data_IF_384406827813
#
_entry.id   IF_384406827813
#
_cell.length_a   1.000
_cell.length_b   1.000
_cell.length_c   1.000
_cell.angle_alpha   90.00
_cell.angle_beta   90.00
_cell.angle_gamma   90.00
#
_symmetry.space_group_name_H-M   'P 1'
#
loop_
_entity.id
_entity.type
_entity.pdbx_description
1 polymer ?
#
# COMPACT_ATOMS: atom_id res chain seq x y z
N UNK A 1 16.22 5.35 3.24
CA UNK A 1 17.14 4.42 2.65
C UNK A 1 16.76 3.22 1.90
N UNK A 2 15.80 2.59 2.63
CA UNK A 2 15.57 1.25 2.39
C UNK A 2 14.69 1.66 0.98
N UNK A 3 13.84 2.36 0.44
CA UNK A 3 13.42 2.34 -0.54
C UNK A 3 14.24 2.88 -1.99
N UNK A 4 15.54 3.49 -1.90
CA UNK A 4 16.22 3.49 -2.71
C UNK A 4 17.32 2.10 -2.91
N UNK A 5 17.36 1.63 -1.95
CA UNK A 5 18.53 0.82 -1.43
C UNK A 5 18.45 -0.52 -1.76
N UNK A 6 17.00 -0.90 -2.41
CA UNK A 6 16.41 -2.08 -2.75
C UNK A 6 16.16 -2.06 -4.24
N UNK A 7 15.69 -1.03 -4.28
CA UNK A 7 15.87 -0.69 -6.33
C UNK A 7 17.19 -0.28 -6.96
N UNK A 8 17.86 0.21 -6.34
CA UNK A 8 19.34 0.37 -6.85
C UNK A 8 20.24 -1.16 -6.78
N UNK A 9 19.73 -2.03 -5.96
CA UNK A 9 19.99 -3.48 -5.63
C UNK A 9 19.69 -4.55 -6.75
N UNK A 10 18.02 -4.04 -7.13
CA UNK A 10 17.33 -4.95 -8.23
C UNK A 10 18.10 -4.31 -9.46
N UNK A 11 18.38 -3.43 -9.94
CA UNK A 11 19.23 -2.87 -10.85
C UNK A 11 20.60 -3.45 -11.09
N UNK A 12 21.17 -3.42 -10.21
CA UNK A 12 22.84 -3.56 -10.55
C UNK A 12 22.81 -5.00 -10.10
N UNK A 13 22.10 -6.21 -9.92
CA UNK A 13 21.91 -7.39 -9.96
C UNK A 13 21.30 -8.05 -10.97
N UNK A 14 20.68 -7.16 -12.59
CA UNK A 14 20.17 -7.70 -13.32
C UNK A 14 18.99 -7.71 -13.29
N UNK A 15 18.12 -7.45 -12.25
CA UNK A 15 16.53 -8.02 -11.94
C UNK A 15 15.42 -7.26 -12.30
N UNK A 16 15.73 -5.96 -12.54
CA UNK A 16 15.13 -5.02 -12.71
C UNK A 16 15.99 -3.76 -13.56
N UNK A 17 15.12 -3.36 -14.67
CA UNK A 17 15.31 -2.03 -15.91
C UNK A 17 15.91 -1.28 -14.88
N UNK A 18 16.44 0.02 -15.45
CA UNK A 18 17.38 1.31 -15.64
C UNK A 18 15.62 2.11 -14.75
N UNK A 19 14.66 2.39 -15.79
CA UNK A 19 13.67 2.45 -15.16
C UNK A 19 12.82 2.16 -13.98
N UNK A 20 13.10 1.42 -13.04
CA UNK A 20 12.74 1.10 -11.83
C UNK A 20 13.17 2.46 -11.04
N UNK A 21 14.25 2.75 -11.10
CA UNK A 21 14.66 4.09 -10.38
C UNK A 21 14.03 5.14 -10.57
N UNK A 22 13.30 5.52 -11.70
CA UNK A 22 12.68 6.92 -12.00
C UNK A 22 11.21 6.96 -10.50
N UNK A 23 10.73 5.66 -11.06
CA UNK A 23 9.65 5.55 -9.58
C UNK A 23 10.33 6.11 -8.04
N UNK A 24 11.53 6.18 -7.83
CA UNK A 24 12.05 6.84 -6.83
C UNK A 24 12.03 8.12 -6.56
N UNK A 25 11.88 9.22 -7.40
CA UNK A 25 11.69 10.32 -7.34
C UNK A 25 10.09 10.19 -7.36
N UNK A 26 9.38 9.80 -7.99
CA UNK A 26 7.37 9.71 -7.61
C UNK A 26 7.21 9.30 -6.26
N UNK A 27 7.73 8.38 -5.94
CA UNK A 27 7.34 7.78 -4.59
C UNK A 27 7.81 8.80 -3.36
N UNK A 28 8.88 9.24 -3.47
CA UNK A 28 9.61 10.11 -2.65
C UNK A 28 9.16 11.53 -2.38
N UNK A 29 8.74 12.10 -3.81
CA UNK A 29 7.86 13.24 -3.63
C UNK A 29 6.86 13.57 -3.03
N UNK A 30 6.08 12.25 -3.46
CA UNK A 30 5.21 11.65 -2.49
C UNK A 30 5.19 12.13 -1.37
N UNK A 31 5.69 11.39 -0.70
CA UNK A 31 6.12 11.06 0.86
C UNK A 31 7.09 12.72 1.23
N UNK A 32 7.58 13.03 0.68
CA UNK A 32 7.64 14.55 0.96
C UNK A 32 6.91 15.61 1.04
N UNK A 33 6.04 15.36 0.14
CA UNK A 33 4.92 16.77 0.30
C UNK A 33 3.98 16.77 1.14
N UNK A 34 3.62 14.98 1.41
CA UNK A 34 3.17 14.47 2.64
C UNK A 34 3.69 14.93 4.15
N UNK A 35 4.75 14.56 4.35
CA UNK A 35 5.34 15.16 5.65
C UNK A 35 5.14 16.85 5.28
N UNK A 36 5.80 17.47 4.49
CA UNK A 36 5.48 19.34 4.44
C UNK A 36 4.75 19.30 4.76
N UNK A 37 3.01 19.18 4.51
CA UNK A 37 1.73 18.86 4.39
C UNK A 37 1.71 18.87 6.22
N UNK A 38 1.98 17.69 6.82
CA UNK A 38 1.64 17.79 8.44
C UNK A 38 2.61 18.81 9.11
N UNK A 39 3.90 18.24 8.99
CA UNK A 39 4.70 19.26 9.63
C UNK A 39 4.67 20.69 9.67
N UNK A 40 3.71 21.34 8.59
CA UNK A 40 3.59 22.68 8.30
C UNK A 40 2.42 23.14 9.63
N UNK A 41 1.34 21.70 9.40
CA UNK A 41 -0.16 22.13 9.68
C UNK A 41 0.23 21.84 11.39
N UNK A 42 1.12 20.84 12.27
CA UNK A 42 1.53 20.64 13.36
C UNK A 42 2.47 21.51 13.98
N UNK A 43 3.37 22.46 13.17
CA UNK A 43 3.98 24.05 13.48
C UNK A 43 2.50 24.86 13.71
N UNK A 44 1.76 25.15 12.65
CA UNK A 44 1.31 26.28 12.57
C UNK A 44 0.07 26.21 14.01
N UNK A 45 0.35 25.25 14.75
CA UNK A 45 -1.02 24.42 15.77
C UNK A 45 -0.30 24.88 17.16
N UNK A 46 1.17 24.54 17.10
CA UNK A 46 1.65 24.79 18.16
C UNK A 46 2.39 26.12 18.09
N UNK A 47 2.63 26.85 16.89
CA UNK A 47 3.20 28.23 17.04
C UNK A 47 1.92 28.94 16.66
N UNK A 48 0.93 29.44 16.87
CA UNK A 48 0.22 29.85 16.49
C UNK A 48 0.16 31.62 16.03
N UNK A 49 0.08 32.49 15.14
CA UNK A 49 0.73 33.46 14.69
C UNK A 49 -0.46 34.53 14.34
N UNK A 50 -2.01 34.09 14.99
CA UNK A 50 -2.55 35.51 15.53
C UNK A 50 -3.33 35.22 16.24
N UNK A 51 -4.07 35.86 16.98
CA UNK A 51 -5.26 36.03 18.29
C UNK A 51 -6.34 34.66 18.31
N UNK A 52 -6.72 34.46 16.66
CA UNK A 52 -7.87 33.52 16.75
C UNK A 52 -7.33 32.23 16.72
N UNK A 53 -6.00 32.16 16.02
CA UNK A 53 -5.30 30.87 15.91
C UNK A 53 -4.94 30.36 17.79
N UNK A 54 -4.34 31.48 18.21
CA UNK A 54 -4.26 30.98 19.74
C UNK A 54 -5.41 30.38 20.44
N UNK A 55 -6.81 31.50 20.29
CA UNK A 55 -8.02 30.48 21.07
C UNK A 55 -8.34 29.71 20.59
N UNK A 56 -8.31 29.23 19.25
CA UNK A 56 -9.02 27.85 18.69
C UNK A 56 -7.61 26.78 19.27
N UNK A 57 -6.28 26.65 19.18
CA UNK A 57 -5.37 26.37 19.96
C UNK A 57 -5.60 25.58 21.34
N UNK A 58 -5.72 27.15 22.06
CA UNK A 58 -5.87 27.09 23.44
C UNK A 58 -7.72 25.94 24.00
N UNK A 59 -8.87 26.30 22.76
CA UNK A 59 -9.83 25.71 22.83
C UNK A 59 -10.04 23.88 23.01
N UNK A 60 -8.73 23.83 21.65
CA UNK A 60 -8.39 22.40 21.53
C UNK A 60 -7.97 21.24 22.39
N UNK A 61 -6.77 21.95 22.77
CA UNK A 61 -5.86 21.64 24.14
C UNK A 61 -6.77 21.56 25.12
N UNK A 62 -7.79 22.05 25.73
CA UNK A 62 -8.72 22.14 26.76
C UNK A 62 -9.72 20.88 26.62
N UNK A 63 -10.40 21.08 24.95
CA UNK A 63 -11.05 19.60 25.09
C UNK A 63 -10.52 18.60 24.97
N UNK A 64 -9.41 18.29 24.31
CA UNK A 64 -8.23 16.98 24.26
C UNK A 64 -8.10 16.43 25.82
N UNK A 65 -8.07 17.17 27.02
CA UNK A 65 -8.04 16.75 28.04
C UNK A 65 -9.32 14.94 28.68
N UNK A 66 -10.32 15.81 27.98
CA UNK A 66 -11.89 14.78 28.27
C UNK A 66 -11.99 14.12 26.80
N UNK A 67 -12.18 14.66 25.60
CA UNK A 67 -12.16 13.92 24.47
C UNK A 67 -11.18 13.35 23.61
N UNK A 68 -11.95 12.30 22.67
CA UNK A 68 -10.28 11.79 21.92
C UNK A 68 -10.67 12.39 20.48
N UNK A 69 -11.70 12.81 20.02
CA UNK A 69 -11.37 13.45 19.08
C UNK A 69 -10.58 15.03 18.45
N UNK A 70 -10.85 15.47 19.59
CA UNK A 70 -9.71 16.48 19.93
C UNK A 70 -8.40 16.22 20.29
N UNK A 71 -7.93 15.06 20.51
CA UNK A 71 -6.73 14.47 20.79
C UNK A 71 -6.44 14.23 19.21
N UNK A 72 -6.93 13.72 18.28
CA UNK A 72 -6.43 13.42 17.50
C UNK A 72 -6.47 14.68 16.64
N UNK A 73 -6.93 16.27 16.61
CA UNK A 73 -6.92 17.21 16.24
C UNK A 73 -5.35 17.71 16.53
N UNK A 74 -5.02 17.71 18.20
CA UNK A 74 -3.33 17.88 18.24
C UNK A 74 -2.63 16.67 18.06
N UNK A 75 -2.50 15.71 17.67
CA UNK A 75 -1.68 14.91 17.36
C UNK A 75 -2.31 13.61 16.57
N UNK A 76 -2.42 13.67 15.70
CA UNK A 76 -3.02 12.45 14.36
C UNK A 76 -2.06 11.38 14.66
N UNK A 77 -0.72 11.36 15.46
CA UNK A 77 0.26 10.54 14.48
C UNK A 77 0.68 10.21 13.52
N UNK A 78 0.37 10.59 12.57
CA UNK A 78 1.04 10.84 11.11
C UNK A 78 2.04 10.33 11.00
N UNK A 79 3.18 11.99 11.52
CA UNK A 79 4.45 11.89 11.08
C UNK A 79 5.06 10.92 11.88
N UNK A 80 4.67 9.58 12.60
CA UNK A 80 5.41 8.86 13.04
C UNK A 80 5.06 7.18 12.33
N UNK A 81 4.29 7.48 11.02
CA UNK A 81 4.23 6.64 10.10
C UNK A 81 4.52 6.43 8.75
N UNK A 82 4.88 5.70 8.13
CA UNK A 82 5.32 5.53 6.92
C UNK A 82 4.51 5.99 5.84
N UNK A 83 4.50 6.92 4.79
CA UNK A 83 3.85 7.71 4.00
C UNK A 83 3.09 6.51 3.36
N UNK A 84 1.96 6.14 3.02
CA UNK A 84 1.15 5.26 1.60
C UNK A 84 1.31 5.52 0.46
N UNK A 85 2.14 4.76 -0.29
CA UNK A 85 2.33 4.66 -1.68
C UNK A 85 1.33 4.66 -2.59
N UNK A 86 -0.09 4.70 -2.52
CA UNK A 86 -1.38 4.09 -3.11
C UNK A 86 -1.02 4.84 -3.93
N UNK A 87 -1.75 4.28 -5.43
CA UNK A 87 -1.77 4.86 -6.26
C UNK A 87 -0.40 4.67 -7.32
N UNK A 88 0.97 4.24 -6.59
CA UNK A 88 2.30 4.75 -7.44
C UNK A 88 2.26 3.79 -8.24
N UNK A 89 2.76 3.97 -9.78
CA UNK A 89 2.97 2.98 -10.95
C UNK A 89 3.45 1.47 -10.36
N UNK A 90 4.00 0.75 -9.66
CA UNK A 90 5.01 -0.04 -9.03
C UNK A 90 3.71 -0.66 -8.30
N UNK A 91 2.78 -0.74 -8.03
CA UNK A 91 1.68 -1.23 -7.40
C UNK A 91 0.56 -1.98 -8.32
N UNK A 92 0.28 -3.14 -7.24
CA UNK A 92 -1.44 -3.71 -7.85
C UNK A 92 -1.98 -3.46 -7.67
N UNK A 93 -3.25 -2.89 -8.08
CA UNK A 93 -4.62 -2.31 -7.29
C UNK A 93 -5.45 -3.43 -7.01
N UNK A 94 -6.36 -3.60 -6.40
CA UNK A 94 -7.30 -4.42 -5.93
C UNK A 94 -8.23 -4.96 -7.29
N UNK A 95 -8.35 -5.60 -7.79
CA UNK A 95 -9.57 -6.02 -8.61
C UNK A 95 -10.27 -7.00 -7.75
N UNK A 96 -11.85 -6.52 -8.39
CA UNK A 96 -13.20 -7.31 -7.97
C UNK A 96 -13.13 -9.06 -8.01
N UNK A 97 -13.29 -9.80 -7.52
CA UNK A 97 -13.64 -11.03 -8.34
C UNK A 97 -14.60 -11.96 -7.46
N UNK A 98 -15.29 -12.40 -8.74
CA UNK A 98 -16.46 -13.25 -8.50
C UNK A 98 -16.12 -13.98 -7.72
N UNK A 99 -17.39 -13.76 -6.30
CA UNK A 99 -17.42 -14.69 -5.32
C UNK A 99 -16.34 -14.76 -4.64
N UNK A 100 -15.35 -14.04 -4.79
CA UNK A 100 -14.22 -13.77 -3.86
C UNK A 100 -14.99 -12.21 -2.78
N UNK A 101 -15.07 -12.62 -1.15
CA UNK A 101 -15.20 -10.83 -0.69
C UNK A 101 -14.14 -9.99 -0.38
N UNK A 102 -14.55 -8.62 -0.63
CA UNK A 102 -13.85 -7.53 -0.56
C UNK A 102 -13.03 -7.60 0.68
N UNK A 103 -11.83 -6.56 0.60
CA UNK A 103 -11.01 -6.30 1.82
C UNK A 103 -11.89 -5.26 2.30
N UNK A 104 -11.97 -5.39 3.62
CA UNK A 104 -12.58 -4.49 4.75
C UNK A 104 -11.91 -2.77 4.57
N UNK A 105 -12.59 -1.82 4.26
CA UNK A 105 -12.12 -0.40 3.99
C UNK A 105 -11.30 0.31 4.65
N UNK A 106 -11.00 -0.40 5.79
CA UNK A 106 -9.81 -0.30 6.94
C UNK A 106 -8.48 -1.06 7.15
N UNK A 107 -8.38 -1.93 5.87
CA UNK A 107 -7.32 -3.41 5.45
C UNK A 107 -6.34 -2.07 4.85
N UNK A 108 -5.02 -3.03 5.42
CA UNK A 108 -3.81 -2.66 4.46
C UNK A 108 -3.97 -2.57 3.15
N UNK A 109 -3.64 -1.15 2.48
CA UNK A 109 -4.05 -1.36 0.60
C UNK A 109 -2.94 -1.91 0.25
N UNK A 110 -2.85 -2.16 -1.26
CA UNK A 110 -1.91 -1.96 -1.99
C UNK A 110 -0.92 -0.07 -1.64
N UNK A 111 0.56 -0.51 -1.30
CA UNK A 111 0.89 0.98 -0.81
C UNK A 111 1.18 1.13 0.47
N UNK A 112 0.37 0.53 1.36
CA UNK A 112 0.90 0.52 2.82
C UNK A 112 1.55 0.14 3.62
N UNK A 113 2.51 0.59 4.39
CA UNK A 113 3.48 -0.01 5.48
C UNK A 113 2.70 -1.77 5.88
N UNK A 114 3.94 -2.28 6.08
CA UNK A 114 3.15 -3.38 6.03
C UNK A 114 3.14 -3.25 7.94
N UNK A 115 2.06 -3.81 8.29
CA UNK A 115 1.81 -3.50 10.07
C UNK A 115 2.83 -4.62 10.97
N UNK A 116 3.42 -4.81 11.92
CA UNK A 116 3.78 -5.24 13.07
C UNK A 116 2.75 -6.15 13.58
N UNK A 117 3.32 -7.63 13.88
CA UNK A 117 2.33 -8.53 14.56
C UNK A 117 3.38 -9.42 15.21
N UNK A 118 3.17 -9.92 16.42
CA UNK A 118 3.81 -11.43 17.23
C UNK A 118 3.31 -12.36 16.58
N UNK A 119 4.53 -13.08 16.15
CA UNK A 119 4.01 -14.43 15.66
C UNK A 119 4.79 -15.44 17.13
N UNK A 120 4.05 -17.02 16.96
CA UNK A 120 4.47 -18.00 17.96
C UNK A 120 5.97 -18.30 17.61
N UNK A 121 6.53 -18.46 16.38
CA UNK A 121 7.54 -19.00 15.71
C UNK A 121 8.61 -17.80 15.76
N UNK A 122 10.35 -18.33 15.45
CA UNK A 122 11.28 -16.79 15.41
C UNK A 122 10.86 -16.65 14.21
N UNK A 123 11.06 -15.09 14.07
CA UNK A 123 12.19 -14.14 15.43
C UNK A 123 10.95 -13.52 16.38
N UNK A 124 9.68 -13.95 16.16
CA UNK A 124 8.45 -13.59 17.09
C UNK A 124 7.85 -12.51 16.79
N UNK A 125 8.40 -11.50 15.48
CA UNK A 125 7.80 -10.36 15.44
C UNK A 125 6.91 -10.29 13.45
N UNK A 126 6.36 -10.55 13.10
CA UNK A 126 6.07 -10.26 11.74
C UNK A 126 7.31 -9.67 10.97
N UNK A 127 7.03 -8.32 10.96
CA UNK A 127 8.11 -7.32 10.24
C UNK A 127 9.60 -7.91 10.17
N UNK A 128 9.93 -8.81 11.22
CA UNK A 128 11.41 -9.24 11.49
C UNK A 128 11.72 -10.78 10.54
N UNK A 129 10.35 -10.82 10.07
CA UNK A 129 9.96 -12.17 9.26
C UNK A 129 10.12 -11.61 7.90
N UNK A 130 10.14 -10.43 7.43
CA UNK A 130 10.19 -9.92 5.98
C UNK A 130 11.33 -10.15 5.58
N UNK A 131 11.56 -10.51 4.35
CA UNK A 131 13.29 -10.12 3.30
C UNK A 131 13.25 -9.10 3.47
N UNK A 132 14.33 -8.68 3.69
CA UNK A 132 15.22 -7.06 3.53
C UNK A 132 15.98 -7.05 1.67
N UNK A 133 16.18 -8.29 1.37
CA UNK A 133 16.88 -8.04 0.16
C UNK A 133 16.15 -8.58 -0.88
N UNK A 134 14.73 -9.27 -0.84
CA UNK A 134 13.80 -9.61 -1.74
C UNK A 134 12.49 -9.49 -1.35
N UNK A 135 10.93 -9.82 -2.37
CA UNK A 135 9.95 -9.84 -1.82
C UNK A 135 9.43 -11.02 -1.03
N UNK A 136 8.30 -10.97 -0.24
CA UNK A 136 7.69 -12.01 0.73
C UNK A 136 6.59 -11.50 0.39
N UNK A 137 5.60 -12.74 0.38
CA UNK A 137 4.62 -13.51 0.47
C UNK A 137 4.28 -13.84 2.10
N UNK A 138 3.11 -12.93 2.82
CA UNK A 138 2.44 -13.37 3.20
C UNK A 138 1.47 -14.33 3.31
N UNK A 139 0.78 -15.16 3.53
CA UNK A 139 0.01 -15.83 3.27
C UNK A 139 -0.85 -16.73 4.28
N UNK A 140 -1.75 -16.01 4.82
CA UNK A 140 -2.90 -17.10 5.68
C UNK A 140 -3.82 -17.93 5.87
N UNK A 141 -2.78 -19.03 6.58
CA UNK A 141 -4.37 -20.43 6.21
C UNK A 141 -4.26 -20.70 7.17
N UNK A 142 -5.66 -21.38 7.36
CA UNK A 142 -6.40 -21.83 8.68
C UNK A 142 -5.67 -23.19 8.58
N UNK A 143 -5.96 -23.89 9.81
CA UNK A 143 -5.79 -25.46 10.13
C UNK A 143 -5.72 -26.51 8.79
N UNK A 144 -4.36 -27.10 8.96
CA UNK A 144 -4.18 -27.54 7.55
C UNK A 144 -4.98 -28.48 7.37
N UNK A 145 -6.18 -29.42 7.85
CA UNK A 145 -7.47 -30.49 7.55
C UNK A 145 -8.16 -29.94 7.62
N UNK A 146 -8.52 -28.41 7.99
CA UNK A 146 -10.08 -27.99 7.62
C UNK A 146 -9.81 -26.55 6.73
N UNK A 147 -9.06 -26.54 6.08
CA UNK A 147 -8.42 -25.06 5.65
C UNK A 147 -8.11 -26.21 4.34
N UNK A 148 -9.17 -26.10 3.00
CA UNK A 148 -8.74 -26.72 1.45
C UNK A 148 -8.34 -24.71 0.97
N UNK A 149 -9.19 -23.48 1.11
CA UNK A 149 -8.61 -22.35 0.38
C UNK A 149 -7.22 -22.13 0.75
N UNK A 150 -7.01 -22.08 2.16
CA UNK A 150 -5.62 -21.44 2.63
C UNK A 150 -4.50 -22.49 1.72
N UNK A 151 -4.89 -23.87 1.94
CA UNK A 151 -4.27 -24.81 1.87
C UNK A 151 -3.83 -24.80 0.00
N UNK A 152 -4.46 -24.58 -0.45
CA UNK A 152 -4.13 -24.53 -2.15
C UNK A 152 -3.32 -22.70 -2.30
N UNK A 153 -3.97 -21.90 -1.69
CA UNK A 153 -3.15 -20.71 -1.60
C UNK A 153 -1.49 -21.17 -1.42
N UNK A 154 -1.32 -21.19 -0.39
CA UNK A 154 -0.02 -21.98 0.22
C UNK A 154 0.74 -22.86 -1.25
N UNK A 155 0.28 -23.34 -1.53
CA UNK A 155 0.58 -24.21 -2.66
C UNK A 155 1.05 -23.12 -4.06
N UNK A 156 0.17 -22.38 -4.36
CA UNK A 156 -0.09 -21.11 -5.42
C UNK A 156 1.51 -20.29 -5.12
N UNK A 157 1.48 -19.70 -3.94
CA UNK A 157 2.43 -19.34 -3.85
C UNK A 157 4.31 -19.49 -3.67
N UNK A 158 3.78 -21.01 -2.94
CA UNK A 158 5.21 -22.10 -3.12
C UNK A 158 5.74 -21.92 -4.41
N UNK A 159 4.71 -22.02 -5.60
CA UNK A 159 4.51 -22.57 -7.11
C UNK A 159 5.52 -21.09 -7.66
N UNK A 160 4.91 -20.28 -7.22
CA UNK A 160 5.48 -19.06 -7.57
C UNK A 160 6.46 -18.74 -7.11
N UNK A 161 7.38 -19.20 -5.73
CA UNK A 161 8.49 -18.88 -4.91
C UNK A 161 9.55 -19.80 -5.76
N UNK A 162 9.10 -20.75 -6.66
CA UNK A 162 10.05 -22.03 -7.33
C UNK A 162 10.42 -21.26 -8.24
N UNK A 163 9.49 -20.98 -9.26
CA UNK A 163 9.37 -20.10 -10.61
C UNK A 163 10.66 -18.72 -10.55
N UNK A 164 10.52 -18.05 -9.08
CA UNK A 164 11.14 -16.77 -8.77
C UNK A 164 12.80 -16.91 -8.30
N UNK A 165 13.37 -18.26 -8.06
CA UNK A 165 13.90 -18.46 -7.53
C UNK A 165 15.89 -17.87 -7.79
N UNK A 166 15.63 -18.06 -9.68
CA UNK A 166 16.44 -17.30 -10.67
C UNK A 166 16.56 -16.15 -10.66
N UNK A 167 15.15 -15.36 -10.55
CA UNK A 167 14.87 -13.90 -10.02
C UNK A 167 14.93 -12.96 -9.05
N UNK A 168 16.03 -13.28 -8.01
CA UNK A 168 15.50 -12.57 -6.69
C UNK A 168 15.40 -13.11 -5.53
N UNK A 169 14.54 -14.09 -6.27
CA UNK A 169 13.24 -14.90 -5.39
C UNK A 169 12.60 -14.36 -4.57
N UNK A 170 11.49 -15.24 -3.82
CA UNK A 170 10.56 -14.68 -3.21
C UNK A 170 10.47 -15.71 -1.75
N UNK A 171 10.58 -14.73 -0.70
CA UNK A 171 10.28 -14.92 0.54
C UNK A 171 8.85 -15.64 1.24
N UNK A 172 8.83 -16.73 1.49
CA UNK A 172 7.38 -16.88 1.93
C UNK A 172 6.65 -17.22 3.48
N UNK A 173 6.39 -16.25 3.92
CA UNK A 173 5.70 -16.38 5.28
C UNK A 173 4.46 -17.05 5.49
N UNK A 174 4.35 -17.87 6.08
CA UNK A 174 2.98 -18.48 6.14
C UNK A 174 2.28 -17.85 7.82
N UNK A 175 1.26 -17.99 7.87
CA UNK A 175 0.36 -17.14 8.97
C UNK A 175 -0.26 -18.05 9.75
N UNK A 176 -0.53 -18.91 10.19
CA UNK A 176 -1.45 -19.91 10.27
C UNK A 176 -2.73 -19.65 11.61
N UNK A 177 -3.89 -20.01 11.26
CA UNK A 177 -5.08 -19.35 12.77
C UNK A 177 -4.83 -20.13 13.79
N UNK A 178 -4.10 -19.11 14.61
CA UNK A 178 -3.67 -19.74 15.57
C UNK A 178 -3.72 -18.31 16.71
N UNK A 179 -4.08 -18.52 18.55
CA UNK A 179 -4.25 -17.66 18.95
C UNK A 179 -2.88 -16.42 19.20
N UNK A 180 -2.31 -17.28 19.17
CA UNK A 180 -1.30 -15.94 19.34
C UNK A 180 -0.81 -15.13 17.66
N UNK A 181 -1.27 -15.77 16.57
CA UNK A 181 -1.44 -14.89 15.70
C UNK A 181 -2.68 -14.13 15.08
N UNK A 182 -3.63 -14.10 16.31
CA UNK A 182 -5.05 -13.10 16.09
C UNK A 182 -4.72 -12.02 15.73
N UNK A 183 -3.96 -10.77 16.04
CA UNK A 183 -3.58 -9.79 15.85
C UNK A 183 -2.89 -9.47 14.59
N UNK A 184 -2.28 -10.62 14.00
CA UNK A 184 -1.70 -10.54 12.36
C UNK A 184 -2.68 -10.87 11.26
N UNK A 185 -4.10 -11.31 11.39
CA UNK A 185 -4.76 -11.78 11.08
C UNK A 185 -6.18 -10.93 11.22
N UNK A 186 -6.20 -9.99 12.20
CA UNK A 186 -6.87 -8.95 12.16
C UNK A 186 -6.49 -7.56 11.64
N UNK A 187 -5.54 -7.33 11.94
CA UNK A 187 -5.04 -6.24 11.08
C UNK A 187 -4.12 -6.07 9.38
N UNK A 188 -4.51 -7.94 9.10
CA UNK A 188 -4.42 -7.57 7.52
C UNK A 188 -5.88 -8.02 6.94
N UNK A 189 -6.87 -8.26 7.96
CA UNK A 189 -8.36 -8.35 7.46
C UNK A 189 -8.06 -9.84 7.05
N UNK A 190 -7.39 -10.80 7.71
CA UNK A 190 -6.85 -11.77 6.86
C UNK A 190 -8.20 -12.99 7.19
N UNK A 191 -8.85 -13.64 5.65
CA UNK A 191 -9.26 -15.16 6.35
C UNK A 191 -8.36 -15.79 5.61
N UNK A 192 -8.53 -17.38 5.56
CA UNK A 192 -7.74 -18.68 4.65
C UNK A 192 -7.86 -18.18 3.26
N UNK A 193 -6.76 -18.56 2.92
CA UNK A 193 -6.23 -18.02 1.64
C UNK A 193 -6.21 -16.75 1.06
N UNK A 194 -5.89 -15.65 1.65
CA UNK A 194 -5.64 -14.86 1.86
C UNK A 194 -4.23 -14.20 1.78
N UNK A 195 -3.40 -13.34 0.74
CA UNK A 195 -2.03 -13.38 0.20
C UNK A 195 -1.77 -11.91 0.42
N UNK A 196 -0.64 -11.41 0.88
CA UNK A 196 -0.46 -10.19 0.46
C UNK A 196 1.10 -10.21 -0.01
N UNK A 197 1.27 -9.61 -1.31
CA UNK A 197 3.10 -9.58 -1.11
C UNK A 197 3.47 -7.95 -0.92
N UNK A 198 4.77 -8.70 -0.17
CA UNK A 198 5.26 -7.33 0.11
C UNK A 198 6.90 -7.11 -0.39
N UNK A 199 7.20 -5.76 -1.02
CA UNK A 199 8.84 -5.30 -1.18
C UNK A 199 9.69 -5.32 -0.72
N UNK A 200 10.63 -5.13 -0.28
CA UNK A 200 11.83 -5.05 0.31
C UNK A 200 11.81 -4.27 1.27
N UNK A 201 11.40 -3.18 0.94
CA UNK A 201 11.15 -1.50 1.84
C UNK A 201 9.56 -1.77 2.86
N UNK A 202 9.00 -3.37 2.82
CA UNK A 202 8.15 -3.40 3.76
C UNK A 202 6.71 -2.63 3.11
N UNK A 203 6.93 -2.31 1.96
CA UNK A 203 5.58 -1.76 1.70
C UNK A 203 4.54 -3.27 0.74
N UNK A 204 3.03 -2.96 1.20
CA UNK A 204 2.52 -3.81 0.36
C UNK A 204 2.39 -3.81 -1.30
N UNK A 205 2.96 -4.48 -1.74
CA UNK A 205 2.97 -4.20 -3.39
C UNK A 205 1.58 -4.88 -4.37
N UNK A 206 0.73 -6.01 -3.32
CA UNK A 206 -0.46 -6.45 -3.92
C UNK A 206 -1.21 -7.19 -2.94
N UNK A 207 -2.54 -7.40 -2.74
CA UNK A 207 -2.93 -8.18 -1.49
C UNK A 207 -4.07 -8.71 -2.87
N UNK A 208 -4.45 -10.43 -2.08
CA UNK A 208 -5.29 -11.03 -2.70
C UNK A 208 -6.42 -11.83 -1.91
N UNK A 209 -7.52 -12.20 -1.78
CA UNK A 209 -8.65 -13.25 -0.52
C UNK A 209 -8.04 -14.78 -1.24
N UNK A 210 -7.36 -15.09 -2.49
CA UNK A 210 -7.33 -16.00 -3.02
C UNK A 210 -5.63 -15.85 -4.55
N UNK A 211 -4.70 -16.12 -4.12
CA UNK A 211 -4.02 -15.37 -5.05
C UNK A 211 -3.87 -16.95 -6.08
N UNK A 212 -3.62 -16.61 -7.72
CA UNK A 212 -2.60 -17.98 -7.85
C UNK A 212 -1.13 -17.54 -8.71
N UNK A 213 -0.43 -18.11 -8.57
CA UNK A 213 0.95 -18.49 -8.79
C UNK A 213 0.97 -16.65 -10.10
N UNK A 214 0.34 -16.86 -10.80
CA UNK A 214 0.19 -15.94 -11.93
C UNK A 214 0.15 -14.71 -11.56
N UNK A 215 -0.94 -14.52 -10.56
CA UNK A 215 -1.40 -12.84 -9.99
C UNK A 215 0.32 -13.04 -9.37
N UNK A 216 0.66 -13.95 -8.20
CA UNK A 216 1.94 -13.04 -7.26
C UNK A 216 3.30 -12.54 -8.29
N UNK A 217 3.57 -13.73 -9.77
CA UNK A 217 4.17 -13.08 -10.69
C UNK A 217 4.28 -11.95 -11.34
N UNK A 218 3.12 -11.78 -11.87
CA UNK A 218 2.53 -10.46 -12.94
C UNK A 218 2.76 -9.14 -11.47
N UNK A 219 2.28 -9.19 -10.47
CA UNK A 219 2.93 -8.50 -9.49
C UNK A 219 4.15 -7.79 -9.01
N UNK A 220 5.01 -9.15 -8.61
CA UNK A 220 6.39 -9.03 -8.65
C UNK A 220 6.90 -7.87 -10.20
N UNK A 221 6.70 -8.58 -11.08
CA UNK A 221 7.08 -8.14 -12.34
C UNK A 221 6.88 -6.69 -12.62
N UNK A 222 5.46 -6.33 -11.79
CA UNK A 222 4.91 -4.29 -11.70
C UNK A 222 5.91 -4.02 -10.89
N UNK A 223 5.95 -4.25 -10.02
CA UNK A 223 6.54 -3.72 -8.74
C UNK A 223 8.23 -4.08 -9.07
N UNK A 224 8.92 -4.61 -10.42
CA UNK A 224 10.05 -4.49 -10.57
C UNK A 224 10.61 -3.83 -11.77
N UNK A 225 9.36 -3.05 -12.23
CA UNK A 225 9.21 -2.34 -13.84
C UNK A 225 9.23 -3.24 -15.01
N UNK A 226 9.45 -4.12 -15.04
CA UNK A 226 9.72 -5.46 -15.96
C UNK A 226 7.85 -5.51 -17.05
N UNK A 227 7.33 -5.09 -16.68
CA UNK A 227 6.09 -4.30 -17.34
C UNK A 227 6.04 -2.92 -17.90
N UNK A 228 5.79 -2.80 -19.14
CA UNK A 228 5.72 -1.00 -19.40
C UNK A 228 4.71 -0.83 -18.64
N UNK A 229 4.54 0.55 -18.04
CA UNK A 229 3.10 1.57 -18.03
C UNK A 229 2.65 1.54 -18.59
N UNK A 230 1.16 1.14 -18.92
CA UNK A 230 0.31 1.41 -20.29
C UNK A 230 -0.67 0.24 -20.57
N UNK A 231 -0.42 -1.06 -20.00
CA UNK A 231 -1.31 -2.25 -20.49
C UNK A 231 -2.17 -2.09 -19.39
N UNK A 232 -3.09 -1.05 -18.85
CA UNK A 232 -4.38 -0.91 -18.28
C UNK A 232 -5.13 -1.79 -19.31
N UNK A 233 -5.95 -2.58 -18.50
CA UNK A 233 -6.93 -3.99 -19.41
C UNK A 233 -7.70 -2.67 -20.15
N UNK A 234 -7.36 -2.60 -21.65
CA UNK A 234 -8.10 -2.33 -22.51
C UNK A 234 -9.45 -3.19 -22.86
N UNK A 235 -10.43 -3.08 -21.80
CA UNK A 235 -11.80 -3.86 -22.24
C UNK A 235 -12.88 -2.92 -21.90
N UNK A 236 -13.14 -2.16 -22.81
CA UNK A 236 -14.64 -1.84 -23.03
C UNK A 236 -13.90 -0.33 -24.51
N UNK A 237 -14.19 -1.19 -25.84
CA UNK A 237 -14.66 -0.51 -26.88
C UNK A 237 -15.56 0.55 -26.81
N UNK A 238 -15.54 1.77 -26.96
CA UNK A 238 -16.54 3.09 -26.79
C UNK A 238 -17.29 2.75 -28.15
N UNK A 239 -18.49 2.43 -28.26
CA UNK A 239 -19.39 2.31 -29.48
C UNK A 239 -19.16 3.45 -29.75
N UNK A 240 -18.79 3.57 -31.48
CA UNK A 240 -18.75 5.03 -32.30
C UNK A 240 -20.37 5.02 -33.15
N UNK A 241 -20.81 6.20 -32.18
CA UNK A 241 -21.93 6.76 -32.64
C UNK A 241 -21.77 8.24 -32.83
N UNK A 242 -21.84 8.94 -33.43
CA UNK A 242 -21.93 10.20 -33.90
C UNK A 242 -22.39 11.21 -33.51
N UNK A 243 -22.39 12.46 -32.81
CA UNK A 243 -23.22 13.91 -33.54
C UNK A 243 -22.67 14.58 -32.90
N UNK A 244 -22.20 15.79 -33.91
CA UNK A 244 -22.30 17.14 -33.85
C UNK A 244 -22.14 18.09 -32.95
N UNK A 245 -20.98 18.86 -33.16
CA UNK A 245 -20.64 20.59 -32.55
C UNK A 245 -21.51 20.97 -32.34
N UNK A 246 -21.78 21.84 -31.40
CA UNK A 246 -22.03 23.19 -30.90
C UNK A 246 -21.33 24.08 -30.17
N UNK A 247 -20.97 25.50 -31.04
CA UNK A 247 -20.16 26.12 -30.38
C UNK A 247 -20.25 26.88 -29.19
N UNK A 248 -19.46 26.77 -28.15
CA UNK A 248 -19.92 27.80 -26.72
C UNK A 248 -19.73 29.22 -27.14
N UNK A 249 -20.72 29.87 -26.52
CA UNK A 249 -20.75 31.35 -26.54
C UNK A 249 -19.84 32.00 -25.50
N UNK A 250 -19.03 33.00 -26.03
CA UNK A 250 -18.23 34.04 -25.45
C UNK A 250 -18.95 34.90 -24.01
N UNK A 251 -18.59 34.51 -22.82
CA UNK A 251 -18.96 35.53 -22.06
C UNK A 251 -18.17 36.80 -21.91
N UNK A 252 -18.97 37.90 -21.73
CA UNK A 252 -18.61 39.41 -21.98
C UNK A 252 -18.40 39.88 -19.94
N UNK A 253 -16.62 40.32 -20.65
CA UNK A 253 -16.40 40.61 -19.41
C UNK A 253 -16.89 41.92 -18.88
N UNK A 254 -16.65 41.79 -16.81
CA UNK A 254 -16.85 43.07 -16.05
C UNK A 254 -16.02 43.83 -16.18
N UNK A 255 -16.33 45.30 -16.64
CA UNK A 255 -15.59 46.38 -16.34
C UNK A 255 -15.46 47.14 -14.90
N UNK A 256 -14.04 47.15 -14.65
CA UNK A 256 -13.64 47.90 -13.54
C UNK A 256 -14.55 48.97 -13.30
N UNK A 257 -15.02 49.41 -12.31
CA UNK A 257 -15.06 51.13 -11.81
C UNK A 257 -14.74 51.33 -10.29
N UNK A 258 -13.67 52.52 -10.39
CA UNK A 258 -13.71 53.28 -9.30
C UNK A 258 -13.52 52.99 -8.21
#
# INVERSE_FOLDING_TARGET
>A
ADNLGWKLAAVLRGEAPDALLDSYAEERERAADENILHSTRATDFITPKSAVSRLFRDAVLHLARDHGFARELVNSGRLSRPTSLSGCALLTEDAPRAGQPDFAGAALCPGDPALDAPLAQAPGWLLRSLSRTGFTALVFAGEAQADPVGHRAVEQVMQAAGLLQAAGGLAVVRIDAQAAHALAWRRYDARPGTVYLLRPDQHVCARWRAATAADVLAAQARALSRVPHGLHAAGVAPDADGDTAAPVAARPGVAAAA
#
